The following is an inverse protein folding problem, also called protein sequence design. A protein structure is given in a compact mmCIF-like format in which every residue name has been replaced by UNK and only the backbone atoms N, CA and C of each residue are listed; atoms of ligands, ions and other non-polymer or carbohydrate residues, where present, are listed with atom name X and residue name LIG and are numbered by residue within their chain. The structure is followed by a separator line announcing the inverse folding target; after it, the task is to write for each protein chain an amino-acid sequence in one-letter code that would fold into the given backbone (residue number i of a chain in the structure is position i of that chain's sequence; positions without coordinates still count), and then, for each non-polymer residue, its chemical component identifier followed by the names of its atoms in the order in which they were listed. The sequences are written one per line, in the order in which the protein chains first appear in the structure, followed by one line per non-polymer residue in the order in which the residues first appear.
data_IF_969409337598
#
_entry.id   IF_969409337598
#
_cell.length_a   1.000
_cell.length_b   1.000
_cell.length_c   1.000
_cell.angle_alpha   90.00
_cell.angle_beta   90.00
_cell.angle_gamma   90.00
#
_symmetry.space_group_name_H-M   'P 1'
#
loop_
_entity.id
_entity.type
_entity.pdbx_description
1 polymer ?
#
# COMPACT_ATOMS: atom_id res chain seq x y z
N UNK A 1 1.01 -8.87 -19.11
CA UNK A 1 -0.25 -8.60 -18.39
C UNK A 1 -1.15 -9.61 -17.56
N UNK A 2 -1.05 -10.22 -16.47
CA UNK A 2 -2.10 -11.65 -16.51
C UNK A 2 -3.71 -11.19 -15.51
N UNK A 3 -4.65 -11.29 -16.63
CA UNK A 3 -5.70 -10.94 -16.05
C UNK A 3 -6.12 -10.99 -14.64
N UNK A 4 -5.24 -12.40 -13.94
CA UNK A 4 -5.67 -12.45 -12.88
C UNK A 4 -5.05 -11.66 -11.77
N UNK A 5 -3.75 -10.96 -11.62
CA UNK A 5 -3.49 -10.11 -10.86
C UNK A 5 -4.62 -8.53 -11.24
N UNK A 6 -5.25 -7.92 -12.09
CA UNK A 6 -6.01 -6.91 -12.01
C UNK A 6 -7.08 -7.72 -11.20
N UNK A 7 -7.86 -8.99 -11.34
CA UNK A 7 -8.96 -9.12 -10.73
C UNK A 7 -8.48 -9.14 -9.27
N UNK A 8 -7.13 -9.78 -8.83
CA UNK A 8 -7.05 -9.50 -7.53
C UNK A 8 -6.54 -8.07 -7.07
N UNK A 9 -6.10 -6.98 -7.50
CA UNK A 9 -6.71 -5.54 -7.29
C UNK A 9 -7.67 -5.19 -7.60
N UNK A 10 -8.81 -5.51 -8.18
CA UNK A 10 -10.18 -5.78 -7.80
C UNK A 10 -11.00 -5.37 -7.15
N UNK A 11 -10.48 -7.07 -6.77
CA UNK A 11 -11.42 -7.68 -5.47
C UNK A 11 -10.86 -6.59 -4.39
N UNK A 12 -9.79 -6.38 -4.00
CA UNK A 12 -9.18 -5.66 -3.12
C UNK A 12 -10.03 -4.38 -2.57
N UNK A 13 -10.14 -3.91 -4.04
CA UNK A 13 -10.64 -2.64 -3.74
C UNK A 13 -12.63 -2.87 -3.75
N UNK A 14 -12.75 -3.77 -3.75
CA UNK A 14 -14.11 -3.83 -3.36
C UNK A 14 -14.67 -4.07 -1.96
N UNK A 15 -13.17 -4.97 -1.45
CA UNK A 15 -13.49 -5.34 -0.14
C UNK A 15 -12.65 -4.41 0.83
N UNK A 16 -12.34 -3.09 0.51
CA UNK A 16 -11.80 -2.05 0.96
C UNK A 16 -12.48 -1.18 2.23
N UNK A 17 -14.15 -1.16 1.53
CA UNK A 17 -14.67 -0.56 2.51
C UNK A 17 -14.76 1.19 1.49
N UNK A 18 -14.82 2.31 2.26
CA UNK A 18 -15.03 3.36 2.20
C UNK A 18 -14.27 4.11 2.71
N UNK A 19 -13.53 5.75 2.22
CA UNK A 19 -13.02 6.51 3.20
C UNK A 19 -11.71 6.16 4.07
N UNK A 20 -11.96 6.58 5.23
CA UNK A 20 -10.95 5.96 6.34
C UNK A 20 -10.57 4.36 6.47
N UNK A 21 -11.87 3.75 6.25
CA UNK A 21 -11.51 2.06 6.53
C UNK A 21 -10.75 1.85 4.58
N UNK A 22 -11.37 2.04 3.89
CA UNK A 22 -10.13 1.96 2.55
C UNK A 22 -9.25 2.45 2.49
N UNK A 23 -8.51 3.55 2.76
CA UNK A 23 -7.38 3.94 2.85
C UNK A 23 -6.39 3.30 3.70
N UNK A 24 -7.16 3.13 5.33
CA UNK A 24 -6.04 2.13 6.03
C UNK A 24 -5.71 0.52 5.35
N UNK A 25 -7.19 -0.04 5.07
CA UNK A 25 -6.97 -1.33 4.45
C UNK A 25 -6.30 -1.73 3.22
N UNK A 26 -6.34 -0.80 2.39
CA UNK A 26 -4.87 -0.51 0.98
C UNK A 26 -3.84 -0.12 1.67
N UNK A 27 -3.87 0.70 2.29
CA UNK A 27 -2.36 0.48 2.95
C UNK A 27 -1.52 -0.86 3.50
N UNK A 28 -2.35 -1.08 4.62
CA UNK A 28 -2.14 -1.97 5.20
C UNK A 28 -2.20 -3.34 4.29
N UNK A 29 -2.34 -3.68 3.12
CA UNK A 29 -2.71 -4.33 1.93
C UNK A 29 -1.13 -4.19 1.43
N UNK A 30 -0.85 -2.82 1.02
CA UNK A 30 0.43 -2.46 0.09
C UNK A 30 1.45 -2.77 1.12
N UNK A 31 1.40 -2.51 2.32
CA UNK A 31 2.79 -2.63 3.16
C UNK A 31 3.12 -4.60 3.86
N UNK A 32 1.56 -5.28 3.54
CA UNK A 32 1.76 -6.55 3.69
C UNK A 32 2.58 -6.84 2.46
N UNK A 33 2.27 -6.46 1.39
CA UNK A 33 2.42 -6.68 0.11
C UNK A 33 4.27 -6.60 0.06
N UNK A 34 4.51 -5.63 0.12
CA UNK A 34 5.99 -4.65 -0.05
C UNK A 34 7.16 -5.92 1.01
N UNK A 35 6.20 -6.57 2.11
CA UNK A 35 7.27 -7.34 2.93
C UNK A 35 7.35 -8.50 2.72
N UNK A 36 6.26 -9.19 2.15
CA UNK A 36 6.11 -10.83 1.83
C UNK A 36 7.64 -10.72 0.40
N UNK A 37 6.56 -9.53 -0.24
CA UNK A 37 7.65 -9.46 -2.13
C UNK A 37 9.50 -9.25 -1.82
N UNK A 38 9.71 -8.43 -0.28
CA UNK A 38 11.00 -8.41 0.13
C UNK A 38 11.92 -9.46 0.40
N UNK A 39 10.68 -10.13 1.70
CA UNK A 39 11.80 -11.27 2.47
C UNK A 39 11.73 -12.57 1.41
N UNK A 40 11.10 -12.70 -0.03
CA UNK A 40 11.13 -13.98 -1.10
C UNK A 40 12.15 -13.63 -2.08
N UNK A 41 12.90 -12.44 -1.72
CA UNK A 41 14.37 -11.92 -2.88
C UNK A 41 15.56 -12.00 -2.02
N UNK A 42 16.81 -11.79 -2.72
CA UNK A 42 17.68 -11.76 -2.52
C UNK A 42 18.08 -10.44 -2.53
N UNK A 43 19.07 -9.62 -1.05
CA UNK A 43 19.26 -8.44 -0.60
C UNK A 43 19.04 -7.59 -1.75
N UNK A 44 20.00 -7.49 -2.60
CA UNK A 44 19.89 -6.19 -3.43
C UNK A 44 18.10 -6.11 -3.86
N UNK A 45 18.11 -7.23 -4.20
CA UNK A 45 15.94 -6.81 -4.88
C UNK A 45 15.52 -6.78 -3.93
N UNK A 46 15.63 -7.45 -2.76
CA UNK A 46 14.64 -6.88 -1.71
C UNK A 46 14.40 -5.39 -0.92
N UNK A 47 16.06 -4.50 -0.74
CA UNK A 47 15.74 -3.24 -0.44
C UNK A 47 14.79 -2.31 -0.97
N UNK A 48 14.29 -1.89 -2.00
CA UNK A 48 13.72 -1.10 -2.02
C UNK A 48 12.24 -1.53 -2.15
N UNK A 49 11.72 -2.80 -1.48
CA UNK A 49 10.71 -3.48 -1.42
C UNK A 49 10.68 -3.22 0.51
N UNK A 50 11.59 -3.66 1.04
CA UNK A 50 11.73 -3.40 2.58
C UNK A 50 11.43 -2.16 3.18
N UNK A 51 12.28 -1.45 2.24
CA UNK A 51 11.93 0.35 2.30
C UNK A 51 10.73 0.85 2.27
N UNK A 52 9.98 0.47 0.96
CA UNK A 52 8.51 1.12 0.79
C UNK A 52 7.71 0.56 1.83
N UNK A 53 8.17 -0.67 2.42
CA UNK A 53 7.10 -1.66 3.46
C UNK A 53 7.58 -0.88 4.82
N UNK A 54 8.28 -0.33 5.24
CA UNK A 54 8.84 0.65 6.44
C UNK A 54 8.24 1.91 6.53
N UNK A 55 7.80 2.54 4.89
CA UNK A 55 7.36 3.92 5.24
C UNK A 55 5.89 3.50 4.67
N UNK A 56 4.91 2.59 4.25
CA UNK A 56 3.90 2.12 3.92
C UNK A 56 3.52 1.38 5.80
N UNK A 57 4.20 1.15 6.32
CA UNK A 57 3.88 1.02 7.81
C UNK A 57 3.81 2.43 9.00
N UNK A 58 4.67 2.88 8.63
CA UNK A 58 4.59 4.24 9.23
C UNK A 58 3.36 5.14 8.04
N UNK A 59 3.27 4.85 7.41
CA UNK A 59 1.26 5.88 6.62
C UNK A 59 0.51 5.08 7.64
N UNK A 60 0.49 3.67 7.86
CA UNK A 60 -0.58 3.21 8.72
C UNK A 60 -0.42 3.45 9.94
N UNK A 61 0.78 3.81 10.51
CA UNK A 61 0.75 4.65 11.79
C UNK A 61 -0.40 6.08 12.20
N UNK A 62 0.65 6.51 11.11
CA UNK A 62 -0.44 7.78 11.05
C UNK A 62 -2.31 8.48 10.40
N UNK A 63 -2.43 7.43 10.36
CA UNK A 63 -4.19 6.67 9.54
C UNK A 63 -4.73 5.93 11.30
N UNK A 64 -3.88 5.13 11.98
CA UNK A 64 -4.43 4.84 13.12
C UNK A 64 -4.16 6.09 14.52
N UNK A 65 -3.20 6.97 14.02
CA UNK A 65 -3.13 7.94 14.78
C UNK A 65 -4.95 8.87 14.60
N UNK A 66 -5.15 9.47 13.47
CA UNK A 66 -5.93 10.42 12.92
C UNK A 66 -7.03 9.66 13.52
N UNK A 67 -7.15 8.43 13.39
CA UNK A 67 -8.51 7.77 13.42
C UNK A 67 -8.75 6.63 14.23
N UNK A 68 -9.55 6.55 15.49
CA UNK A 68 -9.56 5.62 16.44
C UNK A 68 -10.56 4.33 16.09
N UNK A 69 -10.35 3.10 16.19
CA UNK A 69 -11.46 2.23 15.72
C UNK A 69 -11.02 1.88 14.29
N UNK A 70 -9.97 1.77 13.77
CA UNK A 70 -10.06 1.73 12.28
C UNK A 70 -9.70 -0.14 12.65
N UNK A 71 -10.39 -1.45 11.61
CA UNK A 71 -10.27 -2.61 11.92
C UNK A 71 -8.50 -2.91 12.19
N UNK A 72 -8.62 -4.09 13.17
CA UNK A 72 -7.34 -4.21 13.58
C UNK A 72 -6.87 -5.13 12.58
N UNK A 73 -7.48 -5.95 11.61
CA UNK A 73 -6.45 -6.62 10.83
C UNK A 73 -8.33 -6.58 9.63
N UNK A 74 -7.79 -6.35 8.49
CA UNK A 74 -8.24 -7.03 7.27
C UNK A 74 -8.45 -8.44 6.82
N UNK A 75 -9.46 -8.90 7.29
CA UNK A 75 -9.70 -10.52 7.35
C UNK A 75 -9.60 -11.00 5.57
N UNK A 76 -9.38 -9.93 4.82
CA UNK A 76 -9.44 -10.67 3.35
C UNK A 76 -8.01 -10.39 2.17
N UNK A 77 -7.08 -10.12 3.03
CA UNK A 77 -6.11 -9.11 2.10
C UNK A 77 -5.03 -10.49 1.79
N UNK A 78 -5.37 -11.92 1.96
CA UNK A 78 -4.72 -12.76 0.93
C UNK A 78 -4.44 -12.12 -0.54
N UNK A 79 -3.63 -11.16 -0.98
CA UNK A 79 -2.93 -10.70 -2.19
C UNK A 79 -2.56 -11.57 -2.91
N UNK A 80 -2.69 -13.54 -2.66
CA UNK A 80 -2.25 -14.22 -3.14
C UNK A 80 -0.48 -14.45 -3.47
N UNK A 81 -0.38 -15.53 -3.61
CA UNK A 81 1.24 -15.93 -4.08
C UNK A 81 1.37 -15.35 -5.47
N UNK A 82 0.11 -14.35 -6.31
CA UNK A 82 0.46 -13.86 -7.21
C UNK A 82 1.30 -12.18 -7.27
N UNK A 83 1.75 -11.74 -6.16
CA UNK A 83 2.72 -10.94 -6.21
C UNK A 83 3.78 -10.89 -6.04
N UNK A 84 3.91 -12.27 -5.07
CA UNK A 84 5.62 -12.70 -5.10
C UNK A 84 6.28 -13.04 -6.38
N UNK A 85 6.63 -12.21 -7.39
CA UNK A 85 7.70 -12.22 -7.93
C UNK A 85 8.85 -13.07 -7.91
N UNK A 86 9.58 -13.87 -8.64
CA UNK A 86 11.04 -14.69 -8.24
C UNK A 86 11.82 -13.45 -8.28
N UNK A 87 11.76 -11.98 -9.49
CA UNK A 87 12.38 -10.93 -9.58
C UNK A 87 12.16 -9.89 -8.98
N UNK A 88 13.33 -9.08 -9.09
CA UNK A 88 13.19 -8.00 -8.07
C UNK A 88 11.86 -6.75 -8.80
N UNK A 89 12.23 -6.68 -10.17
CA UNK A 89 11.73 -5.57 -11.05
C UNK A 89 10.26 -5.94 -10.95
N UNK A 90 9.80 -7.47 -11.01
CA UNK A 90 8.20 -7.71 -11.33
C UNK A 90 7.36 -7.82 -9.61
N UNK A 91 8.10 -8.06 -9.03
CA UNK A 91 7.64 -7.88 -7.18
C UNK A 91 7.63 -6.35 -7.39
N UNK A 92 8.52 -5.54 -7.29
CA UNK A 92 8.49 -3.92 -7.42
C UNK A 92 6.89 -3.28 -7.77
N UNK A 93 7.13 -4.06 -9.37
CA UNK A 93 5.53 -3.57 -10.37
C UNK A 93 4.16 -4.23 -9.93
N UNK A 94 4.75 -5.61 -8.94
CA UNK A 94 3.25 -5.99 -8.13
C UNK A 94 2.93 -4.71 -7.11
N UNK A 95 3.93 -4.41 -6.01
CA UNK A 95 3.37 -3.43 -5.04
C UNK A 95 3.01 -2.20 -5.78
N UNK A 96 3.65 -1.38 -7.13
CA UNK A 96 3.03 -0.14 -7.21
C UNK A 96 1.67 -0.25 -7.61
N UNK A 97 1.21 -1.53 -8.19
CA UNK A 97 0.01 -1.42 -8.29
C UNK A 97 -1.01 -1.15 -7.08
N UNK A 98 -0.83 -1.84 -6.28
CA UNK A 98 -1.68 -2.15 -4.95
C UNK A 98 -0.81 -0.56 -4.45
N UNK A 99 -0.28 0.35 -4.47
CA UNK A 99 0.14 1.35 -3.99
C UNK A 99 -0.40 2.64 -4.65
N UNK A 100 -0.98 2.38 -6.24
CA UNK A 100 -1.42 3.43 -6.32
C UNK A 100 -2.74 3.46 -5.90
N UNK A 101 -3.70 2.33 -6.07
CA UNK A 101 -5.06 2.58 -5.43
C UNK A 101 -4.90 2.72 -4.42
N UNK A 102 -4.12 2.69 -3.03
CA UNK A 102 -4.03 3.39 -2.07
C UNK A 102 -3.57 4.74 -1.88
N UNK A 103 -3.12 5.27 -3.03
CA UNK A 103 -2.65 6.74 -3.23
C UNK A 103 -4.29 7.33 -3.64
N UNK A 104 -4.60 6.57 -4.26
CA UNK A 104 -5.97 6.91 -5.40
C UNK A 104 -7.07 7.31 -3.77
N UNK A 105 -6.98 5.88 -3.45
CA UNK A 105 -8.39 6.20 -1.89
C UNK A 105 -7.29 6.98 -0.99
N UNK A 106 -6.14 7.48 -0.31
CA UNK A 106 -5.68 8.53 0.06
C UNK A 106 -6.25 9.86 -0.04
N UNK A 107 -6.01 9.93 -1.08
CA UNK A 107 -6.21 11.48 -1.83
C UNK A 107 -7.46 11.80 -2.06
N UNK A 108 -8.42 10.56 -2.08
CA UNK A 108 -10.09 10.94 -2.37
C UNK A 108 -10.23 11.05 -0.86
N UNK A 109 -10.11 10.51 0.05
CA UNK A 109 -10.28 11.09 1.77
C UNK A 109 -9.79 12.77 1.76
N UNK A 110 -8.65 12.60 1.65
CA UNK A 110 -8.09 13.87 2.23
C UNK A 110 -9.06 14.90 0.93
N UNK A 111 -9.32 15.00 0.01
CA UNK A 111 -10.29 15.74 -0.75
C UNK A 111 -11.67 16.03 -0.06
N UNK A 112 -12.12 14.99 0.52
CA UNK A 112 -13.40 14.87 1.46
C UNK A 112 -13.61 15.31 2.85
N UNK A 113 -12.27 15.52 3.25
CA UNK A 113 -12.02 15.62 5.10
C UNK A 113 -10.76 16.93 5.00
N UNK A 114 -11.10 18.30 4.41
CA UNK A 114 -10.05 19.61 4.04
C UNK A 114 -9.38 19.70 5.43
N UNK A 115 -9.95 19.25 6.75
CA UNK A 115 -9.24 20.18 7.93
C UNK A 115 -9.72 19.34 9.24
N UNK A 116 -8.73 19.94 10.08
CA UNK A 116 -8.46 19.20 11.43
C UNK A 116 -7.05 18.47 11.42
N UNK A 117 -6.78 17.61 12.56
CA UNK A 117 -5.55 16.67 12.71
C UNK A 117 -5.77 15.48 11.64
N UNK A 118 -6.95 14.74 11.00
CA UNK A 118 -6.89 14.36 10.11
C UNK A 118 -6.16 14.79 8.92
N UNK A 119 -6.51 16.21 8.46
CA UNK A 119 -5.97 16.36 7.33
C UNK A 119 -4.29 16.66 7.36
N UNK A 120 -3.74 16.82 8.22
CA UNK A 120 -2.29 16.94 8.63
C UNK A 120 -1.48 15.06 8.49
N UNK A 121 -2.39 14.36 9.16
CA UNK A 121 -2.00 12.93 9.10
C UNK A 121 -2.02 12.33 7.71
N UNK A 122 -3.24 12.40 7.30
CA UNK A 122 -3.38 12.35 5.35
C UNK A 122 -2.38 13.18 4.77
N UNK A 123 -2.30 14.10 4.90
CA UNK A 123 -0.95 15.00 4.17
C UNK A 123 0.83 13.81 4.40
N UNK A 124 0.54 13.63 5.82
CA UNK A 124 1.46 12.89 6.27
C UNK A 124 1.98 11.26 5.32
N UNK A 125 0.93 10.58 5.06
CA UNK A 125 0.87 9.05 4.62
C UNK A 125 0.46 9.32 3.18
N UNK A 126 0.17 10.74 2.71
CA UNK A 126 0.12 11.06 0.68
C UNK A 126 1.56 10.93 0.57
N UNK A 127 2.74 11.56 1.51
CA UNK A 127 3.93 11.93 1.31
C UNK A 127 5.09 10.48 1.74
N UNK A 128 4.45 9.85 2.63
CA UNK A 128 4.91 8.62 2.65
C UNK A 128 4.54 7.47 1.23
N UNK A 129 3.20 7.16 1.16
CA UNK A 129 3.24 6.18 -0.40
C UNK A 129 3.66 7.16 -1.47
N UNK A 130 3.55 8.15 -1.43
CA UNK A 130 4.90 8.89 -2.72
C UNK A 130 6.34 8.59 -2.85
N UNK A 131 6.49 8.42 -1.21
CA UNK A 131 8.01 8.16 -0.78
C UNK A 131 8.09 7.02 -1.79
N UNK A 132 7.60 5.62 -0.93
CA UNK A 132 7.38 4.09 -1.01
C UNK A 132 7.09 4.49 -2.79
N UNK A 133 6.63 4.58 -3.34
CA UNK A 133 6.29 4.67 -5.29
C UNK A 133 7.53 5.18 -5.62
N UNK A 134 8.30 6.29 -5.15
CA UNK A 134 9.50 6.33 -5.92
C UNK A 134 10.50 5.78 -5.83
N UNK A 135 10.42 4.81 -4.55
CA UNK A 135 11.78 3.91 -4.28
C UNK A 135 11.32 2.77 -5.49
N UNK A 136 9.98 2.05 -5.56
CA UNK A 136 9.97 1.41 -6.31
C UNK A 136 9.75 1.63 -7.52
N UNK A 137 9.20 2.45 -8.06
CA UNK A 137 9.92 2.90 -9.62
C UNK A 137 11.17 3.10 -10.11
N UNK A 138 12.41 3.26 -8.89
CA UNK A 138 13.61 3.70 -9.18
C UNK A 138 13.95 1.80 -9.53
N UNK A 139 13.66 0.99 -8.72
CA UNK A 139 14.29 -0.38 -9.12
C UNK A 139 13.45 -1.22 -10.21
N UNK A 140 12.03 -0.62 -10.78
CA UNK A 140 12.14 -1.31 -11.88
C UNK A 140 12.80 -1.17 -13.54
N UNK A 141 13.85 -0.34 -13.38
CA UNK A 141 15.00 -0.06 -14.54
C UNK A 141 15.67 -1.27 -14.93
#
# INVERSE_FOLDING_TARGET
MTETQNATLQTLKDNAGTGWVAAWTLTNAASCAAARSGDALPFVDAVPLLLASADLRAAEDYLEQARRGLPTRCAAVDIGSSVVALDGPSACRGVERVLCATLESVRHLRSSEPAGVGAVELARVDTLLSSARRLLLGSQR
#
